data_IF_931824787572
#
_entry.id   IF_931824787572
#
_cell.length_a   1.000
_cell.length_b   1.000
_cell.length_c   1.000
_cell.angle_alpha   90.00
_cell.angle_beta   90.00
_cell.angle_gamma   90.00
#
_symmetry.space_group_name_H-M   'P 1'
#
loop_
_entity.id
_entity.type
_entity.pdbx_description
1 polymer ?
#
# COMPACT_ATOMS: atom_id res chain seq x y z
N UNK A 1 17.07 10.73 4.65
CA UNK A 1 16.55 9.54 5.02
C UNK A 1 15.47 8.66 3.10
N UNK A 2 15.66 8.11 3.14
CA UNK A 2 15.31 7.48 2.09
C UNK A 2 13.17 7.05 2.81
N UNK A 3 12.51 7.56 1.97
CA UNK A 3 10.93 7.35 1.25
C UNK A 3 11.05 5.32 1.97
N UNK A 4 9.84 5.20 2.34
CA UNK A 4 9.89 3.72 2.53
C UNK A 4 9.58 3.13 1.32
N UNK A 5 9.79 1.83 0.98
CA UNK A 5 9.26 1.11 -0.46
C UNK A 5 8.35 0.94 -0.50
N UNK A 6 7.30 1.00 -1.39
CA UNK A 6 6.10 0.95 -1.78
C UNK A 6 5.97 -0.53 -1.93
N UNK A 7 6.55 -1.69 -2.33
CA UNK A 7 6.61 -3.06 -2.05
C UNK A 7 6.37 -3.27 -0.83
N UNK A 8 7.59 -2.69 0.29
CA UNK A 8 7.20 -3.17 1.75
C UNK A 8 5.93 -2.42 2.55
N UNK A 9 5.47 -1.21 2.22
CA UNK A 9 4.44 -0.89 2.25
C UNK A 9 3.04 -2.04 2.47
N UNK A 10 3.23 -2.51 1.26
CA UNK A 10 2.09 -3.43 1.04
C UNK A 10 2.27 -4.93 1.51
N UNK A 11 3.46 -5.13 1.91
CA UNK A 11 4.31 -6.59 2.44
C UNK A 11 4.17 -7.04 0.75
N UNK A 12 4.15 -6.54 0.18
CA UNK A 12 4.71 -7.80 -1.43
C UNK A 12 6.39 -7.79 -1.81
N UNK A 13 6.50 -8.73 -2.56
CA UNK A 13 7.73 -8.63 -2.99
C UNK A 13 7.81 -7.77 -4.51
N UNK A 14 9.07 -7.19 -4.62
CA UNK A 14 9.27 -6.51 -6.00
C UNK A 14 8.74 -6.99 -7.15
N UNK A 15 8.18 -8.34 -7.43
CA UNK A 15 8.63 -9.53 -8.58
C UNK A 15 6.74 -9.42 -8.11
N UNK A 16 6.37 -8.83 -7.48
CA UNK A 16 4.59 -9.18 -7.29
C UNK A 16 4.11 -9.32 -8.20
N UNK A 17 2.67 -9.97 -8.45
CA UNK A 17 1.69 -9.88 -9.86
C UNK A 17 0.84 -8.31 -9.51
N UNK A 18 0.07 -8.09 -10.26
CA UNK A 18 -1.09 -7.15 -10.02
C UNK A 18 -2.23 -7.73 -9.46
N UNK A 19 -2.06 -8.60 -9.05
CA UNK A 19 -3.19 -9.78 -8.31
C UNK A 19 -2.78 -9.96 -7.13
N UNK A 20 -0.93 -10.06 -6.52
CA UNK A 20 -1.11 -9.71 -5.74
C UNK A 20 -0.95 -8.73 -4.74
N UNK A 21 -0.30 -7.71 -5.75
CA UNK A 21 -0.20 -6.03 -5.45
C UNK A 21 -1.82 -6.06 -4.75
N UNK A 22 -2.74 -6.33 -5.62
CA UNK A 22 -4.25 -5.69 -5.12
C UNK A 22 -4.87 -6.82 -3.96
N UNK A 23 -4.64 -8.11 -3.78
CA UNK A 23 -4.83 -8.49 -2.56
C UNK A 23 -4.05 -7.98 -1.48
N UNK A 24 -3.13 -7.22 -1.36
CA UNK A 24 -2.16 -7.05 0.04
C UNK A 24 -2.88 -5.77 -0.14
N UNK A 25 -3.20 -5.15 -0.82
CA UNK A 25 -3.81 -3.63 -0.68
C UNK A 25 -5.06 -3.75 -0.03
N UNK A 26 -6.18 -4.90 -0.58
CA UNK A 26 -7.36 -4.98 0.38
C UNK A 26 -7.02 -5.57 1.84
N UNK A 27 -6.69 -6.52 2.09
CA UNK A 27 -5.82 -6.62 3.46
C UNK A 27 -5.96 -5.72 4.56
N UNK A 28 -4.38 -5.03 3.68
CA UNK A 28 -4.19 -4.00 4.60
C UNK A 28 -5.09 -2.97 4.71
N UNK A 29 -5.82 -2.83 3.59
CA UNK A 29 -7.07 -1.70 3.41
C UNK A 29 -7.82 -1.80 5.17
N UNK A 30 -8.77 -2.78 4.64
CA UNK A 30 -9.13 -3.75 5.80
C UNK A 30 -8.84 -3.76 7.50
N UNK A 31 -7.62 -3.23 7.56
CA UNK A 31 -6.43 -4.06 8.78
C UNK A 31 -6.47 -2.05 8.93
N UNK A 32 -6.40 -1.18 8.46
CA UNK A 32 -5.93 -0.06 9.21
C UNK A 32 -7.49 1.14 8.58
N UNK A 33 -9.01 0.28 8.31
CA UNK A 33 -9.14 1.23 7.84
C UNK A 33 -9.77 2.03 8.86
N UNK A 34 -10.21 3.55 8.94
CA UNK A 34 -10.66 4.41 9.28
C UNK A 34 -11.85 3.98 10.76
N UNK A 35 -12.59 3.30 9.55
CA UNK A 35 -14.33 3.06 10.44
C UNK A 35 -13.71 2.28 11.40
N UNK A 36 -12.93 1.14 11.65
CA UNK A 36 -12.10 0.30 12.42
C UNK A 36 -11.35 0.75 13.85
N UNK A 37 -10.72 1.61 13.00
CA UNK A 37 -9.64 2.33 13.65
C UNK A 37 -9.74 3.82 14.30
N UNK A 38 -11.19 3.99 14.89
CA UNK A 38 -11.35 5.78 14.89
C UNK A 38 -10.66 6.35 15.47
N UNK A 39 -10.15 5.61 16.46
CA UNK A 39 -9.55 6.68 17.84
C UNK A 39 -7.97 6.40 17.85
N UNK A 40 -7.59 6.22 16.55
CA UNK A 40 -6.01 5.33 16.23
C UNK A 40 -5.64 6.16 15.16
N UNK A 41 -5.09 7.47 15.35
CA UNK A 41 -4.25 8.05 14.16
C UNK A 41 -2.98 7.39 13.48
N UNK A 42 -2.39 6.67 14.18
CA UNK A 42 -0.77 5.70 13.53
C UNK A 42 -1.71 5.17 12.43
N UNK A 43 -3.13 4.39 12.74
CA UNK A 43 -3.37 3.72 11.44
C UNK A 43 -4.15 4.15 10.03
N UNK A 44 -4.46 5.56 10.40
CA UNK A 44 -5.01 6.49 9.67
C UNK A 44 -4.12 6.55 8.58
N UNK A 45 -3.00 7.27 9.12
CA UNK A 45 -1.79 7.09 8.67
C UNK A 45 -1.17 6.11 7.47
N UNK A 46 -0.97 4.92 8.42
CA UNK A 46 -0.93 3.51 7.65
C UNK A 46 -1.61 3.65 6.20
N UNK A 47 -3.28 3.50 6.67
CA UNK A 47 -3.87 3.64 5.65
C UNK A 47 -4.14 4.57 4.19
N UNK A 48 -3.33 5.64 4.60
CA UNK A 48 -2.59 6.73 3.34
C UNK A 48 -1.96 6.50 2.63
N UNK A 49 -1.08 5.51 3.53
CA UNK A 49 0.35 4.94 2.96
C UNK A 49 -0.12 4.00 1.71
N UNK A 50 -0.77 3.28 2.56
CA UNK A 50 -1.18 1.80 1.99
C UNK A 50 -1.86 2.27 0.49
N UNK A 51 -2.90 3.30 0.71
CA UNK A 51 -3.59 3.66 -0.77
C UNK A 51 -2.54 4.25 -1.54
N UNK A 52 -1.31 5.10 -1.44
CA UNK A 52 -0.36 5.63 -1.84
C UNK A 52 0.04 4.10 -2.71
N UNK A 53 0.82 3.82 -1.98
CA UNK A 53 1.38 2.66 -2.61
C UNK A 53 0.74 1.85 -3.39
N UNK A 54 -0.54 1.28 -3.27
CA UNK A 54 -1.53 0.94 -4.24
C UNK A 54 -2.06 1.17 -5.80
N UNK A 55 -2.35 2.52 -5.52
CA UNK A 55 -1.99 3.72 -6.72
C UNK A 55 -0.74 3.86 -7.37
N UNK A 56 0.32 3.84 -7.06
CA UNK A 56 1.78 4.14 -7.68
C UNK A 56 2.25 2.54 -8.05
N UNK A 57 1.62 1.60 -7.33
CA UNK A 57 1.95 -0.05 -7.88
C UNK A 57 1.08 -0.89 -8.87
N UNK A 58 -0.47 -0.34 -8.84
CA UNK A 58 -1.14 -0.75 -9.52
C UNK A 58 -1.23 -0.36 -10.92
N UNK A 59 -0.65 1.11 -11.50
CA UNK A 59 -0.64 1.17 -12.62
C UNK A 59 0.57 0.88 -13.42
N UNK A 60 0.25 0.36 -14.30
CA UNK A 60 1.86 -0.36 -14.68
C UNK A 60 2.63 0.91 -15.36
N UNK A 61 2.10 1.66 -15.71
CA UNK A 61 3.38 2.88 -16.34
C UNK A 61 3.76 3.61 -14.67
N UNK A 62 3.35 4.01 -13.80
CA UNK A 62 3.70 4.52 -12.85
C UNK A 62 4.93 3.70 -12.03
N UNK A 63 4.64 2.05 -12.06
CA UNK A 63 5.17 1.10 -11.52
C UNK A 63 6.57 1.07 -12.13
N UNK A 64 6.44 1.39 -13.49
CA UNK A 64 7.53 1.51 -14.58
C UNK A 64 8.65 2.30 -13.94
N UNK A 65 7.88 4.03 -13.64
CA UNK A 65 8.73 4.75 -13.35
C UNK A 65 9.34 4.62 -11.66
N UNK A 66 8.40 4.18 -11.04
CA UNK A 66 9.16 4.09 -9.81
C UNK A 66 10.64 2.84 -10.31
N UNK A 67 10.55 1.98 -10.52
CA UNK A 67 11.38 1.00 -10.78
C UNK A 67 12.26 1.58 -11.21
#
# INVERSE_FOLDING_TARGET
MAKRDYYEILDVARNASDDEIKKAYRKLAMKYHPDRNQDNPSAEEKFKEVKEAYEMLSDSQKRAAYD
#
